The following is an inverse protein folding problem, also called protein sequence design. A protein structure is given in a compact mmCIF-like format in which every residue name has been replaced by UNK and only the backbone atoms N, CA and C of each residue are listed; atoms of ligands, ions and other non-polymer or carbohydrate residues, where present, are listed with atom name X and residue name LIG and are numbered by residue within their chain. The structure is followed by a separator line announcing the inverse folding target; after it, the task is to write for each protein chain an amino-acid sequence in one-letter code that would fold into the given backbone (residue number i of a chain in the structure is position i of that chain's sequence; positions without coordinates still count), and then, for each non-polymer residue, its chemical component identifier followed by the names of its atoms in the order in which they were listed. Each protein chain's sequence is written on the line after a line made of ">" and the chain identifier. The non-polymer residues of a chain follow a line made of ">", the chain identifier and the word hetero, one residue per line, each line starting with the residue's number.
data_IF_156984397655
#
_entry.id   IF_156984397655
#
_cell.length_a   1.000
_cell.length_b   1.000
_cell.length_c   1.000
_cell.angle_alpha   90.00
_cell.angle_beta   90.00
_cell.angle_gamma   90.00
#
_symmetry.space_group_name_H-M   'P 1'
#
loop_
_entity.id
_entity.type
_entity.pdbx_description
1 polymer ?
#
# COMPACT_ATOMS: atom_id res chain seq x y z
N UNK A 1 -52.59 -10.08 12.90
CA UNK A 1 -51.43 -10.43 12.85
C UNK A 1 -50.90 -10.39 12.09
N UNK A 2 -50.43 -9.55 11.41
CA UNK A 2 -49.71 -8.89 9.82
C UNK A 2 -48.50 -8.92 10.24
N UNK A 3 -47.39 -9.59 9.97
CA UNK A 3 -45.90 -9.49 10.63
C UNK A 3 -45.72 -8.38 9.99
N UNK A 4 -44.88 -7.23 10.08
CA UNK A 4 -44.55 -6.16 9.62
C UNK A 4 -42.58 -7.07 10.19
N UNK A 5 -42.51 -7.63 8.58
CA UNK A 5 -41.59 -7.86 8.39
C UNK A 5 -40.24 -6.95 6.85
N UNK A 6 -39.66 -6.39 7.17
CA UNK A 6 -38.90 -5.09 6.34
C UNK A 6 -38.24 -3.97 6.38
N UNK A 7 -37.73 -4.40 7.90
CA UNK A 7 -36.51 -3.13 8.23
C UNK A 7 -35.52 -3.78 9.05
N UNK A 8 -34.13 -4.29 8.45
CA UNK A 8 -32.96 -4.08 8.78
C UNK A 8 -32.14 -3.70 7.75
N UNK A 9 -32.69 -3.11 6.31
CA UNK A 9 -31.25 -2.78 5.56
C UNK A 9 -31.40 -1.46 5.19
N UNK A 10 -31.41 -0.26 5.80
CA UNK A 10 -31.32 0.64 6.38
C UNK A 10 -31.14 1.55 7.37
N UNK A 11 -29.87 1.33 7.14
CA UNK A 11 -29.25 2.50 8.11
C UNK A 11 -27.20 2.32 8.14
N UNK A 12 -27.04 2.27 7.08
CA UNK A 12 -25.35 2.81 6.68
C UNK A 12 -25.63 3.98 6.63
N UNK A 13 -24.97 5.07 7.08
CA UNK A 13 -24.60 6.59 6.72
C UNK A 13 -23.71 6.30 4.81
N UNK A 14 -24.45 7.05 3.85
CA UNK A 14 -23.59 6.92 2.67
C UNK A 14 -22.22 7.13 3.15
N UNK A 15 -21.60 6.29 2.74
CA UNK A 15 -19.83 5.94 2.76
C UNK A 15 -19.29 7.62 1.75
N UNK A 16 -18.70 8.11 2.42
CA UNK A 16 -17.97 9.49 1.82
C UNK A 16 -17.21 8.61 0.53
N UNK A 17 -17.54 9.80 -0.74
CA UNK A 17 -16.36 9.13 -1.82
C UNK A 17 -14.54 8.98 -1.27
N UNK A 18 -14.40 9.36 -0.49
CA UNK A 18 -13.06 9.04 0.30
C UNK A 18 -13.43 7.72 1.22
N UNK A 19 -13.89 7.47 1.65
CA UNK A 19 -14.08 5.98 2.27
C UNK A 19 -14.48 5.09 0.92
N UNK A 20 -14.57 5.27 0.35
CA UNK A 20 -15.18 4.44 -1.19
C UNK A 20 -13.81 3.90 -1.55
N UNK A 21 -13.46 5.11 -1.74
CA UNK A 21 -11.61 5.16 -2.02
C UNK A 21 -10.80 4.48 -1.64
N UNK A 22 -10.71 4.52 -0.01
CA UNK A 22 -10.11 3.99 0.85
C UNK A 22 -10.36 2.72 0.92
N UNK A 23 -11.46 2.35 1.03
CA UNK A 23 -11.80 0.56 0.81
C UNK A 23 -12.18 -0.62 -0.15
N UNK A 24 -11.22 0.24 -1.59
CA UNK A 24 -10.46 0.01 -3.02
C UNK A 24 -9.56 -0.07 -2.93
N UNK A 25 -8.36 1.00 -2.13
CA UNK A 25 -6.96 1.11 -1.99
C UNK A 25 -6.49 0.07 -0.97
N UNK A 26 -7.49 -0.31 0.00
CA UNK A 26 -7.25 -1.61 1.32
C UNK A 26 -7.44 -2.34 0.32
N UNK A 27 -8.51 -2.91 -0.77
CA UNK A 27 -8.69 -4.52 -1.32
C UNK A 27 -7.39 -4.70 -2.19
N UNK A 28 -6.86 -3.50 -2.73
CA UNK A 28 -5.60 -3.40 -3.45
C UNK A 28 -4.53 -3.94 -2.99
N UNK A 29 -4.56 -2.87 -1.57
CA UNK A 29 -3.09 -3.43 -0.99
C UNK A 29 -3.32 -5.23 -0.84
N UNK A 30 -4.56 -5.59 0.04
CA UNK A 30 -4.89 -6.93 -0.04
C UNK A 30 -4.14 -8.06 -0.81
N UNK A 31 -4.53 -7.55 -1.93
CA UNK A 31 -3.92 -8.24 -3.31
C UNK A 31 -2.71 -8.19 -3.37
N UNK A 32 -1.79 -7.32 -3.15
CA UNK A 32 -0.24 -7.09 -2.93
C UNK A 32 0.20 -8.03 -2.32
N UNK A 33 -0.47 -7.71 -1.60
CA UNK A 33 0.34 -8.24 0.07
C UNK A 33 0.12 -9.77 -0.32
N UNK A 34 -1.01 -10.54 -0.99
CA UNK A 34 -1.03 -12.22 -1.40
C UNK A 34 0.27 -12.58 -2.36
N UNK A 35 -0.22 -11.27 -3.34
CA UNK A 35 0.86 -11.50 -4.45
C UNK A 35 2.61 -11.59 -3.80
N UNK A 36 3.02 -10.66 -2.76
CA UNK A 36 4.22 -11.05 -2.29
C UNK A 36 4.74 -11.94 -1.58
N UNK A 37 3.78 -12.33 -1.17
CA UNK A 37 3.83 -13.81 0.05
C UNK A 37 3.27 -14.99 -1.01
N UNK A 38 3.33 -14.56 -2.40
CA UNK A 38 3.14 -16.36 -3.52
C UNK A 38 2.03 -17.14 -2.85
N UNK A 39 0.70 -16.62 -1.96
CA UNK A 39 -0.16 -17.23 -1.36
C UNK A 39 -1.53 -17.40 -2.17
N UNK A 40 -1.16 -18.04 -3.13
CA UNK A 40 -2.61 -18.21 -4.11
C UNK A 40 -4.29 -18.23 -3.58
N UNK A 41 -4.31 -19.09 -2.04
CA UNK A 41 -5.29 -18.59 -1.76
C UNK A 41 -5.92 -17.16 -0.90
N UNK A 42 -5.33 -16.67 -0.80
CA UNK A 42 -4.90 -15.28 -0.63
C UNK A 42 -5.42 -14.50 -1.61
N UNK A 43 -5.06 -14.61 -2.82
CA UNK A 43 -5.00 -14.07 -4.02
C UNK A 43 -6.20 -13.99 -4.44
N UNK A 44 -6.72 -15.63 -4.61
CA UNK A 44 -8.39 -15.76 -5.01
C UNK A 44 -9.20 -14.93 -3.84
N UNK A 45 -8.74 -15.10 -2.64
CA UNK A 45 -9.80 -14.56 -2.15
C UNK A 45 -9.67 -12.81 -1.72
N UNK A 46 -8.42 -12.04 -2.21
CA UNK A 46 -8.35 -10.93 -2.57
C UNK A 46 -9.17 -10.42 -3.80
N UNK A 47 -9.54 -10.97 -4.89
CA UNK A 47 -10.24 -10.97 -6.08
C UNK A 47 -11.29 -11.02 -5.56
N UNK A 48 -12.10 -12.00 -5.12
CA UNK A 48 -13.10 -11.92 -4.23
C UNK A 48 -13.94 -10.57 -3.78
N UNK A 49 -12.77 -10.46 -2.88
CA UNK A 49 -12.98 -9.16 -1.54
C UNK A 49 -13.30 -7.67 -3.15
N UNK A 50 -12.03 -7.88 -3.91
CA UNK A 50 -12.52 -6.42 -4.67
C UNK A 50 -13.71 -6.30 -5.31
N UNK A 51 -14.35 -7.53 -5.85
CA UNK A 51 -15.35 -7.88 -6.81
C UNK A 51 -16.67 -7.29 -5.80
N UNK A 52 -16.48 -7.92 -4.29
CA UNK A 52 -17.48 -7.62 -3.42
C UNK A 52 -17.70 -5.95 -2.57
N UNK A 53 -16.26 -5.25 -2.87
CA UNK A 53 -16.11 -3.81 -2.40
C UNK A 53 -16.80 -3.34 -4.13
N UNK A 54 -16.32 -3.30 -5.57
CA UNK A 54 -16.92 -2.60 -5.75
C UNK A 54 -18.23 -2.74 -6.32
N UNK A 55 -18.72 -3.94 -6.36
CA UNK A 55 -20.21 -4.19 -6.12
C UNK A 55 -21.08 -3.38 -5.03
N UNK A 56 -20.35 -3.78 -3.61
CA UNK A 56 -21.26 -2.87 -2.46
C UNK A 56 -21.08 -0.94 -3.15
N UNK A 57 -20.11 -0.50 -4.26
CA UNK A 57 -19.80 0.90 -4.67
C UNK A 57 -21.00 1.25 -5.45
N UNK A 58 -21.97 -0.13 -6.03
CA UNK A 58 -22.26 0.31 -7.38
C UNK A 58 -23.95 0.31 -7.21
N UNK A 59 -24.83 1.37 -7.74
CA UNK A 59 -25.76 1.47 -7.12
C UNK A 59 -26.70 0.75 -7.86
N UNK A 60 -26.36 -0.38 -8.89
CA UNK A 60 -27.38 -1.38 -9.38
C UNK A 60 -25.98 -2.60 -9.93
N UNK A 61 -26.49 -3.84 -9.77
CA UNK A 61 -25.81 -5.19 -10.19
C UNK A 61 -24.60 -4.74 -11.42
N UNK A 62 -23.54 -5.10 -11.18
CA UNK A 62 -22.51 -5.72 -12.06
C UNK A 62 -23.07 -5.73 -13.13
N UNK A 63 -22.64 -6.14 -14.73
CA UNK A 63 -23.00 -6.60 -16.00
C UNK A 63 -22.06 -7.55 -16.10
N UNK A 64 -22.06 -8.16 -16.00
CA UNK A 64 -20.48 -9.39 -16.58
C UNK A 64 -19.00 -8.57 -16.78
N UNK A 65 -19.43 -7.80 -18.22
CA UNK A 65 -18.17 -7.43 -18.91
C UNK A 65 -18.19 -6.67 -17.58
N UNK A 66 -18.74 -5.94 -16.87
CA UNK A 66 -17.99 -4.78 -16.09
C UNK A 66 -17.15 -6.04 -15.08
N UNK A 67 -17.93 -7.00 -14.29
CA UNK A 67 -16.90 -7.96 -13.29
C UNK A 67 -15.70 -8.35 -13.86
N UNK A 68 -15.74 -8.78 -15.69
CA UNK A 68 -14.35 -9.08 -16.14
C UNK A 68 -13.24 -7.64 -15.72
N UNK A 69 -13.91 -6.78 -15.81
CA UNK A 69 -12.75 -5.19 -16.17
C UNK A 69 -12.25 -4.93 -15.03
N UNK A 70 -13.36 -5.20 -13.88
CA UNK A 70 -13.02 -4.58 -11.99
C UNK A 70 -11.73 -6.29 -12.28
N UNK A 71 -11.53 -7.36 -12.34
CA UNK A 71 -11.13 -8.38 -12.03
C UNK A 71 -9.57 -8.15 -12.83
N UNK A 72 -9.55 -7.65 -14.25
CA UNK A 72 -8.54 -6.78 -15.24
C UNK A 72 -7.72 -5.49 -13.86
N UNK A 73 -8.29 -4.96 -13.98
CA UNK A 73 -8.39 -3.72 -12.75
C UNK A 73 -7.47 -4.17 -11.48
N UNK A 74 -7.94 -4.72 -10.81
CA UNK A 74 -7.68 -5.43 -9.72
C UNK A 74 -5.85 -6.05 -9.92
N UNK A 75 -6.16 -7.33 -10.69
CA UNK A 75 -5.14 -8.03 -10.91
C UNK A 75 -3.80 -6.39 -11.03
N UNK A 76 -3.87 -5.62 -12.32
CA UNK A 76 -2.95 -4.94 -12.75
C UNK A 76 -2.54 -4.04 -11.16
N UNK A 77 -3.62 -3.38 -11.21
CA UNK A 77 -3.58 -2.45 -9.74
C UNK A 77 -2.47 -3.26 -8.33
N UNK A 78 -3.08 -4.48 -7.46
CA UNK A 78 -2.51 -5.45 -7.19
C UNK A 78 -0.90 -5.66 -7.56
N UNK A 79 -0.61 -6.11 -8.82
CA UNK A 79 0.69 -6.21 -9.35
C UNK A 79 1.49 -4.89 -9.23
N UNK A 80 1.34 -3.74 -10.27
CA UNK A 80 1.49 -2.74 -9.57
C UNK A 80 1.99 -2.42 -8.23
N UNK A 81 1.32 -2.62 -7.38
CA UNK A 81 1.10 -2.03 -6.12
C UNK A 81 2.01 -3.18 -5.24
N UNK A 82 2.18 -4.10 -5.40
CA UNK A 82 3.06 -5.56 -5.37
C UNK A 82 4.97 -4.72 -5.55
N UNK A 83 5.22 -4.76 -7.11
CA UNK A 83 6.19 -4.38 -7.53
C UNK A 83 6.75 -3.00 -7.16
N UNK A 84 5.93 -2.12 -6.85
CA UNK A 84 6.39 -0.88 -6.37
C UNK A 84 7.23 -0.54 -5.10
N UNK A 85 5.88 -1.69 -4.37
CA UNK A 85 6.60 -1.60 -2.76
C UNK A 85 7.64 -2.82 -2.83
N UNK A 86 7.85 -3.43 -3.32
CA UNK A 86 9.21 -4.00 -3.76
C UNK A 86 10.06 -3.34 -3.63
N UNK A 87 10.41 -2.62 -4.94
CA UNK A 87 11.43 -1.76 -5.58
C UNK A 87 11.49 -0.68 -4.31
N UNK A 88 10.75 -0.32 -3.11
CA UNK A 88 11.17 0.38 -2.58
C UNK A 88 11.42 -0.18 -1.13
N UNK A 89 10.97 -1.37 -0.85
CA UNK A 89 11.39 -2.01 0.18
C UNK A 89 13.12 -2.42 -0.09
N UNK A 90 13.46 -2.96 -1.24
CA UNK A 90 15.02 -3.13 -1.73
C UNK A 90 15.31 -1.67 -1.40
N UNK A 91 15.20 -0.52 -2.16
CA UNK A 91 16.12 0.76 -1.74
C UNK A 91 16.02 1.44 -0.24
N UNK A 92 15.29 0.78 0.47
CA UNK A 92 15.21 0.87 1.89
C UNK A 92 15.80 -0.23 3.28
N UNK A 93 16.24 -1.31 2.56
CA UNK A 93 16.51 -2.40 2.86
C UNK A 93 15.43 -2.70 4.06
N UNK A 94 13.95 -2.66 3.35
CA UNK A 94 13.40 -3.22 4.74
C UNK A 94 12.13 -4.33 4.18
N UNK A 95 11.42 -4.95 4.81
CA UNK A 95 10.55 -6.02 4.14
C UNK A 95 9.52 -4.95 3.69
N UNK A 96 9.24 -5.91 2.35
CA UNK A 96 7.63 -5.86 1.76
C UNK A 96 6.61 -5.69 2.23
N UNK A 97 6.61 -6.48 3.17
CA UNK A 97 4.88 -6.57 3.93
C UNK A 97 5.32 -5.03 4.88
N UNK A 98 6.58 -4.68 5.32
CA UNK A 98 6.21 -4.02 6.48
C UNK A 98 6.06 -2.24 5.56
N UNK A 99 6.21 -2.49 4.00
CA UNK A 99 5.78 -1.26 3.17
C UNK A 99 4.46 -0.87 2.77
N UNK A 100 3.73 -2.53 2.46
CA UNK A 100 2.48 -2.60 2.64
C UNK A 100 1.34 -2.35 3.49
N UNK A 101 2.04 -2.68 4.86
CA UNK A 101 1.50 -2.68 6.04
C UNK A 101 1.27 -0.82 6.18
N UNK A 102 2.62 -0.24 5.79
CA UNK A 102 2.63 1.42 6.10
C UNK A 102 1.49 2.38 5.44
N UNK A 103 1.77 1.37 3.85
CA UNK A 103 0.55 2.40 3.14
C UNK A 103 -0.77 1.78 3.26
N UNK A 104 -1.27 0.60 3.59
CA UNK A 104 -2.76 0.19 4.65
C UNK A 104 -3.01 1.28 5.71
N UNK A 105 -1.66 1.57 6.63
CA UNK A 105 -1.66 2.32 7.74
C UNK A 105 -2.01 4.03 7.35
N UNK A 106 -1.44 4.61 6.01
CA UNK A 106 -1.29 5.26 6.05
C UNK A 106 -3.14 5.76 4.85
N UNK A 107 -3.70 5.11 4.06
CA UNK A 107 -5.25 4.84 3.72
C UNK A 107 -5.95 5.22 4.66
N UNK A 108 -6.07 4.27 5.54
CA UNK A 108 -6.74 4.45 6.87
C UNK A 108 -6.38 5.70 7.69
N UNK A 109 -5.41 6.39 7.81
CA UNK A 109 -5.13 7.62 8.46
C UNK A 109 -5.36 8.55 7.76
N UNK A 110 -6.15 8.52 6.11
CA UNK A 110 -6.53 9.68 5.78
C UNK A 110 -8.11 9.89 5.33
N UNK A 111 -8.91 8.75 5.86
CA UNK A 111 -10.25 8.55 6.34
C UNK A 111 -10.69 8.63 7.58
N UNK A 112 -9.84 8.70 8.65
CA UNK A 112 -10.46 9.24 10.01
C UNK A 112 -10.53 10.37 10.08
N UNK A 113 -11.67 11.23 10.05
CA UNK A 113 -11.63 12.80 10.05
C UNK A 113 -11.04 13.09 11.26
N UNK A 114 -10.23 14.45 11.19
CA UNK A 114 -9.13 14.78 12.29
C UNK A 114 -10.39 15.15 13.56
N UNK A 115 -10.59 14.14 14.34
CA UNK A 115 -10.83 14.32 15.56
C UNK A 115 -9.66 15.40 16.43
N UNK A 116 -10.35 16.22 16.14
CA UNK A 116 -9.94 17.57 17.12
C UNK A 116 -8.17 17.46 16.85
N UNK A 117 -8.24 18.02 16.50
CA UNK A 117 -6.52 18.84 16.70
C UNK A 117 -7.10 20.21 18.27
N UNK A 118 -7.50 19.91 18.89
CA UNK A 118 -7.99 20.64 20.23
C UNK A 118 -6.26 20.67 20.82
N UNK A 119 -5.58 21.41 21.15
CA UNK A 119 -4.69 21.86 21.68
C UNK A 119 -5.34 22.52 23.04
N UNK A 120 -5.71 21.22 23.71
CA UNK A 120 -6.02 21.61 25.63
C UNK A 120 -4.75 22.00 25.77
N UNK A 121 -4.13 23.19 25.85
CA UNK A 121 -3.30 23.43 26.78
C UNK A 121 -3.88 24.04 27.92
N UNK A 122 -4.19 23.24 29.04
CA UNK A 122 -4.54 23.32 30.37
C UNK A 122 -3.47 23.19 31.18
N UNK A 123 -2.64 24.08 31.54
CA UNK A 123 -1.86 24.50 32.51
C UNK A 123 -2.92 24.32 33.91
N UNK A 124 -3.19 22.75 34.58
CA UNK A 124 -3.48 23.46 36.07
C UNK A 124 -2.26 22.87 37.07
N UNK A 125 -1.43 23.58 37.13
CA UNK A 125 -0.21 24.15 38.36
C UNK A 125 -1.41 23.85 39.71
N UNK A 126 -1.45 23.12 40.60
CA UNK A 126 -2.02 23.16 41.70
C UNK A 126 -0.95 22.01 42.86
N UNK A 127 -0.44 22.71 43.86
CA UNK A 127 -0.16 22.36 44.91
C UNK A 127 0.20 20.67 44.76
N UNK A 128 1.58 20.05 45.47
CA UNK A 128 2.09 18.79 46.41
C UNK A 128 3.61 18.79 46.50
N UNK A 129 3.87 19.72 47.17
CA UNK A 129 5.34 19.68 47.74
C UNK A 129 4.99 19.99 49.25
N UNK A 130 5.66 18.35 49.72
CA UNK A 130 6.57 17.72 50.18
C UNK A 130 6.75 17.36 51.92
N UNK A 131 7.78 17.23 52.19
CA UNK A 131 9.03 16.26 52.10
C UNK A 131 9.28 14.41 52.98
N UNK A 132 9.77 14.07 52.48
CA UNK A 132 10.50 12.90 53.52
C UNK A 132 11.71 12.23 52.83
N UNK A 133 12.76 12.64 53.39
CA UNK A 133 14.29 12.29 53.42
C UNK A 133 14.61 11.14 53.10
N UNK A 134 16.08 11.02 52.32
CA UNK A 134 16.72 9.89 52.29
C UNK A 134 18.19 10.03 51.02
N UNK A 135 19.03 10.56 51.74
CA UNK A 135 20.77 10.79 51.04
C UNK A 135 21.29 9.75 50.73
N UNK A 136 21.58 9.96 49.50
CA UNK A 136 22.80 8.52 48.96
C UNK A 136 23.57 9.20 47.65
N UNK A 137 25.07 9.59 48.15
CA UNK A 137 25.90 10.24 47.30
C UNK A 137 26.37 9.48 46.27
N UNK A 138 27.15 10.13 45.60
CA UNK A 138 28.21 9.24 44.33
C UNK A 138 28.05 9.70 42.74
N UNK A 139 28.52 10.92 42.84
CA UNK A 139 29.92 10.92 42.53
C UNK A 139 30.28 10.50 41.33
N UNK A 140 30.42 10.77 39.99
CA UNK A 140 31.15 10.76 39.03
C UNK A 140 31.33 11.56 37.87
N UNK A 141 32.36 12.65 37.36
CA UNK A 141 33.03 12.75 36.12
C UNK A 141 32.44 12.09 34.98
N UNK A 142 32.44 12.72 33.74
CA UNK A 142 33.27 14.23 33.28
C UNK A 142 32.76 13.89 31.31
N UNK A 143 32.92 15.04 30.37
CA UNK A 143 32.44 15.66 29.37
C UNK A 143 32.38 15.27 28.32
N UNK A 144 31.89 15.86 27.15
CA UNK A 144 32.04 15.99 25.98
C UNK A 144 31.41 15.46 24.97
N UNK A 145 30.47 15.75 23.89
CA UNK A 145 30.64 15.74 22.61
C UNK A 145 29.64 17.10 21.78
N UNK A 146 30.40 17.60 21.40
CA UNK A 146 30.20 18.51 20.20
C UNK A 146 29.44 17.51 18.76
N UNK A 147 28.29 17.69 18.63
CA UNK A 147 27.68 17.16 17.51
C UNK A 147 26.58 18.38 16.68
N UNK A 148 27.32 18.78 15.66
CA UNK A 148 26.68 19.89 14.79
C UNK A 148 25.61 18.91 13.54
N UNK A 149 24.44 19.32 13.64
CA UNK A 149 23.53 18.60 12.43
C UNK A 149 23.63 19.69 11.73
N UNK A 150 23.91 19.28 10.47
CA UNK A 150 23.72 20.00 9.21
C UNK A 150 22.31 19.70 8.17
N UNK A 151 21.39 20.53 8.22
CA UNK A 151 20.77 20.86 7.50
C UNK A 151 19.76 19.82 6.50
N UNK A 152 18.76 19.46 6.68
CA UNK A 152 18.30 18.36 6.24
C UNK A 152 17.01 18.72 4.87
N UNK A 153 18.10 19.97 3.64
CA UNK A 153 17.37 20.64 2.73
C UNK A 153 17.54 20.37 1.74
N UNK A 154 18.86 19.30 1.50
CA UNK A 154 18.91 18.59 -0.04
C UNK A 154 18.56 17.17 -0.82
N UNK A 155 17.82 16.42 0.20
CA UNK A 155 17.23 14.79 -0.49
C UNK A 155 16.22 15.06 -1.49
N UNK A 156 15.06 16.28 -1.52
CA UNK A 156 13.86 16.62 -2.34
C UNK A 156 14.51 16.13 -3.85
N UNK A 157 15.09 16.61 -4.35
CA UNK A 157 15.59 16.67 -5.42
C UNK A 157 16.03 15.71 -6.86
N UNK A 158 16.70 14.65 -5.74
CA UNK A 158 17.74 13.68 -6.63
C UNK A 158 16.70 12.92 -7.20
N UNK A 159 15.40 12.19 -6.15
CA UNK A 159 14.58 11.11 -6.35
C UNK A 159 13.48 10.71 -7.53
N UNK A 160 13.45 12.61 -7.99
CA UNK A 160 12.35 11.72 -9.62
C UNK A 160 13.02 11.77 -10.49
N UNK A 161 14.52 11.71 -10.99
CA UNK A 161 14.63 11.04 -12.13
C UNK A 161 15.17 9.88 -12.02
N UNK A 162 15.36 9.06 -10.70
CA UNK A 162 15.81 7.42 -10.17
C UNK A 162 14.27 6.61 -11.09
N UNK A 163 13.20 7.48 -10.71
CA UNK A 163 12.08 6.95 -11.19
C UNK A 163 11.13 6.73 -12.53
N UNK A 164 11.74 8.16 -13.18
CA UNK A 164 11.73 8.16 -14.61
C UNK A 164 12.52 7.09 -15.65
N UNK A 165 13.47 6.29 -15.13
CA UNK A 165 14.48 5.37 -15.94
C UNK A 165 13.95 4.21 -15.22
N UNK A 166 13.21 3.91 -14.43
CA UNK A 166 12.90 2.44 -13.66
C UNK A 166 11.62 2.26 -14.32
N UNK A 167 10.71 3.36 -15.06
CA UNK A 167 9.69 2.81 -15.38
C UNK A 167 9.18 2.90 -17.10
N UNK A 168 10.44 3.64 -17.49
CA UNK A 168 10.72 3.24 -18.62
C UNK A 168 11.12 1.84 -19.03
N UNK A 169 12.02 1.21 -18.36
CA UNK A 169 12.59 -0.13 -18.61
C UNK A 169 11.55 -0.97 -18.27
N UNK A 170 10.53 -1.32 -17.70
CA UNK A 170 9.38 -2.08 -17.18
C UNK A 170 8.94 -1.64 -18.52
N UNK A 171 8.55 -0.86 -18.66
CA UNK A 171 7.23 -0.59 -20.02
C UNK A 171 7.90 -1.71 -21.13
N UNK A 172 9.80 -0.98 -21.59
CA UNK A 172 10.30 -1.56 -22.57
C UNK A 172 10.66 -2.94 -22.78
N UNK A 173 10.35 -3.58 -21.14
CA UNK A 173 10.89 -5.04 -21.20
C UNK A 173 10.05 -5.98 -21.71
N UNK A 174 8.32 -5.94 -22.03
CA UNK A 174 7.18 -6.66 -22.16
C UNK A 174 7.61 -6.72 -23.66
N UNK A 175 8.60 -6.51 -24.27
CA UNK A 175 8.54 -6.74 -25.82
C UNK A 175 9.41 -7.42 -26.49
N UNK A 176 10.34 -7.93 -25.91
CA UNK A 176 11.50 -8.84 -26.03
C UNK A 176 11.22 -10.13 -26.66
N UNK A 177 10.38 -11.00 -25.78
CA UNK A 177 10.13 -12.75 -25.92
C UNK A 177 9.59 -13.49 -27.32
N UNK A 178 8.81 -12.71 -28.22
CA UNK A 178 8.19 -12.90 -29.09
C UNK A 178 8.89 -13.60 -30.53
N UNK A 179 10.19 -13.02 -30.69
CA UNK A 179 10.85 -13.24 -31.70
C UNK A 179 12.09 -14.45 -32.21
N UNK A 180 12.16 -15.32 -31.57
CA UNK A 180 12.59 -16.51 -32.39
C UNK A 180 11.85 -18.18 -32.54
N UNK A 181 11.24 -17.82 -33.60
CA UNK A 181 10.70 -18.64 -34.19
C UNK A 181 10.39 -18.26 -36.01
N UNK A 182 11.38 -19.43 -36.77
CA UNK A 182 10.91 -19.39 -38.11
C UNK A 182 12.02 -18.65 -38.66
N UNK A 183 12.91 -19.56 -39.46
CA UNK A 183 13.79 -19.34 -40.56
C UNK A 183 15.21 -20.64 -40.78
N UNK A 184 15.06 -21.76 -40.03
CA UNK A 184 15.70 -22.80 -40.57
C UNK A 184 15.35 -23.13 -42.29
N UNK A 185 16.49 -22.57 -42.96
CA UNK A 185 16.07 -23.31 -44.41
C UNK A 185 16.87 -24.10 -44.22
N UNK A 186 15.64 -24.82 -45.59
CA UNK A 186 16.64 -26.37 -46.01
C UNK A 186 17.44 -26.18 -47.48
N UNK A 187 18.68 -25.91 -47.47
CA UNK A 187 19.64 -26.22 -48.63
C UNK A 187 20.81 -26.85 -48.17
N UNK A 188 21.50 -27.71 -48.47
CA UNK A 188 21.20 -28.42 -50.08
C UNK A 188 22.32 -29.26 -50.11
N UNK A 189 22.35 -30.26 -51.45
CA UNK A 189 23.18 -31.17 -51.04
C UNK A 189 23.64 -32.52 -50.74
N UNK A 190 23.33 -34.07 -51.43
CA UNK A 190 24.55 -34.66 -51.60
C UNK A 190 23.87 -35.80 -53.38
N UNK A 191 24.81 -35.20 -54.22
CA UNK A 191 25.43 -35.59 -55.62
C UNK A 191 25.67 -37.16 -55.20
N UNK A 192 24.47 -37.78 -56.38
CA UNK A 192 25.85 -39.27 -57.31
C UNK A 192 25.99 -40.18 -56.45
N UNK A 193 25.97 -41.53 -57.17
CA UNK A 193 26.00 -42.55 -57.65
C UNK A 193 24.86 -43.32 -58.19
#
# INVERSE_FOLDING_TARGET
>A
MDQNSGDDSTDRPPSTPEQEAAALALAIVSQASAITQGDEEALDASEDNLREVVTGLSDAPLTPRQEDVVATLGAAGGSLAAGLSEALAHTKGVDTGVVLGSAAEAVLAQTQPEAENAPDAESASDAGTAPGAGAGAGDATAPGADDRSPGSDAIADRDNAAFDDAFDDLVAGTSRDDQHADGRRPDDDHRAS
#
